data_IF_420652686756
#
_entry.id   IF_420652686756
#
_cell.length_a   1.000
_cell.length_b   1.000
_cell.length_c   1.000
_cell.angle_alpha   90.00
_cell.angle_beta   90.00
_cell.angle_gamma   90.00
#
_symmetry.space_group_name_H-M   'P 1'
#
loop_
_entity.id
_entity.type
_entity.pdbx_description
1 polymer ?
#
# COMPACT_ATOMS: atom_id res chain seq x y z
N UNK A 1 -19.43 7.03 41.35
CA UNK A 1 -18.24 6.12 41.32
C UNK A 1 -17.45 6.54 39.61
N UNK A 2 -16.39 7.13 39.82
CA UNK A 2 -15.86 7.33 38.89
C UNK A 2 -14.07 6.84 38.79
N UNK A 3 -13.73 5.37 38.46
CA UNK A 3 -12.53 5.34 38.28
C UNK A 3 -11.78 6.09 37.14
N UNK A 4 -10.29 6.40 38.02
CA UNK A 4 -9.56 7.02 37.05
C UNK A 4 -8.86 6.17 36.99
N UNK A 5 -8.52 5.73 35.26
CA UNK A 5 -7.26 5.09 35.11
C UNK A 5 -6.02 5.46 35.31
N UNK A 6 -5.42 4.88 36.06
CA UNK A 6 -3.85 5.16 36.18
C UNK A 6 -3.20 4.89 34.77
N UNK A 7 -2.62 6.22 34.07
CA UNK A 7 -2.11 6.11 32.81
C UNK A 7 -0.77 6.57 32.69
N UNK A 8 -0.17 6.29 34.42
CA UNK A 8 1.22 7.34 34.32
C UNK A 8 2.60 6.58 34.21
N UNK A 9 2.44 4.76 34.57
CA UNK A 9 3.62 4.06 34.93
C UNK A 9 4.11 3.90 33.37
N UNK A 10 3.04 3.58 32.10
CA UNK A 10 4.24 3.11 31.26
C UNK A 10 5.33 4.20 30.29
N UNK A 11 4.88 5.20 30.66
CA UNK A 11 5.90 6.66 30.18
C UNK A 11 7.17 6.35 30.69
N UNK A 12 7.39 5.94 31.94
CA UNK A 12 8.77 6.21 32.97
C UNK A 12 9.21 5.07 32.53
N UNK A 13 8.51 4.02 31.97
CA UNK A 13 9.92 2.64 31.27
C UNK A 13 10.47 2.66 30.39
N UNK A 14 9.38 3.24 29.10
CA UNK A 14 9.31 3.52 27.94
C UNK A 14 11.22 3.68 27.38
N UNK A 15 11.82 4.45 27.94
CA UNK A 15 13.33 5.23 27.34
C UNK A 15 14.07 3.40 27.38
N UNK A 16 13.88 2.68 28.57
CA UNK A 16 14.81 1.51 29.07
C UNK A 16 14.27 0.65 27.97
N UNK A 17 12.95 0.54 27.76
CA UNK A 17 12.53 -0.53 27.00
C UNK A 17 12.72 -0.62 25.47
N UNK A 18 12.88 0.51 24.91
CA UNK A 18 13.51 1.17 23.48
C UNK A 18 15.01 0.57 23.43
N UNK A 19 15.76 0.78 25.01
CA UNK A 19 17.63 0.41 24.65
C UNK A 19 17.83 -0.94 24.88
N UNK A 20 16.65 -1.69 24.99
CA UNK A 20 16.85 -3.21 25.31
C UNK A 20 16.07 -3.93 24.09
N UNK A 21 15.29 -3.32 23.20
CA UNK A 21 14.93 -3.65 22.19
C UNK A 21 15.58 -3.09 21.05
N UNK A 22 16.69 -2.29 21.25
CA UNK A 22 17.37 -1.68 19.76
C UNK A 22 19.03 -2.60 20.06
N UNK A 23 19.54 -2.76 21.84
CA UNK A 23 20.99 -3.18 22.14
C UNK A 23 20.71 -4.80 21.87
N UNK A 24 19.98 -5.05 22.50
CA UNK A 24 19.98 -6.72 22.43
C UNK A 24 20.13 -7.50 21.23
N UNK A 25 19.48 -6.63 20.42
CA UNK A 25 19.39 -7.06 19.18
C UNK A 25 21.17 -6.58 18.42
N UNK A 26 21.39 -5.66 18.42
CA UNK A 26 22.64 -5.61 18.22
C UNK A 26 23.81 -5.76 18.69
N UNK A 27 23.82 -6.53 20.18
CA UNK A 27 24.31 -6.91 20.42
C UNK A 27 24.85 -8.28 20.44
N UNK A 28 23.59 -9.09 20.07
CA UNK A 28 23.71 -10.15 19.95
C UNK A 28 24.34 -10.64 18.20
N UNK A 29 24.01 -9.59 17.40
CA UNK A 29 24.24 -9.56 16.00
C UNK A 29 26.24 -9.45 16.43
N UNK A 30 26.50 -8.76 17.03
CA UNK A 30 28.51 -8.81 17.24
C UNK A 30 28.73 -9.70 18.37
N UNK A 31 28.52 -10.34 18.59
CA UNK A 31 28.44 -11.68 20.00
C UNK A 31 29.40 -12.66 19.05
N UNK A 32 29.33 -12.82 17.78
CA UNK A 32 30.41 -14.31 17.57
C UNK A 32 31.34 -13.28 17.27
N UNK A 33 31.71 -12.04 17.79
CA UNK A 33 33.37 -11.50 17.47
C UNK A 33 33.73 -10.84 18.70
N UNK A 34 32.36 -10.46 19.38
CA UNK A 34 32.78 -9.91 21.02
C UNK A 34 32.97 -10.68 22.19
N UNK A 35 32.49 -12.48 21.64
CA UNK A 35 32.55 -13.26 22.66
C UNK A 35 33.95 -13.64 22.68
N UNK A 36 34.63 -14.53 21.48
CA UNK A 36 36.13 -14.94 21.37
C UNK A 36 37.26 -13.25 21.44
N UNK A 37 36.64 -12.39 21.33
CA UNK A 37 38.07 -11.05 21.61
C UNK A 37 37.56 -11.19 23.27
N UNK A 38 36.68 -11.02 24.12
CA UNK A 38 36.57 -10.84 25.51
C UNK A 38 37.16 -11.67 26.18
N UNK A 39 37.08 -13.24 25.44
CA UNK A 39 37.83 -14.26 26.34
C UNK A 39 39.30 -14.49 26.39
N UNK A 40 39.75 -13.48 25.31
CA UNK A 40 41.02 -13.95 24.56
C UNK A 40 41.90 -12.63 25.46
N UNK A 41 40.99 -11.08 25.50
CA UNK A 41 42.17 -10.12 26.01
C UNK A 41 41.50 -9.96 27.34
N UNK A 42 40.48 -10.30 27.85
CA UNK A 42 39.85 -10.23 29.77
C UNK A 42 39.30 -11.32 30.26
N UNK A 43 40.06 -12.80 30.05
CA UNK A 43 39.20 -13.66 30.72
C UNK A 43 38.38 -13.75 32.07
N UNK A 44 39.17 -12.75 32.96
CA UNK A 44 38.57 -12.88 34.25
C UNK A 44 37.46 -11.50 34.59
N UNK A 45 36.87 -10.78 33.46
CA UNK A 45 35.54 -10.40 33.20
C UNK A 45 34.83 -10.92 32.46
N UNK A 46 35.51 -12.22 31.25
CA UNK A 46 34.56 -12.86 30.78
C UNK A 46 34.03 -14.13 31.97
N UNK A 47 35.07 -14.56 32.42
CA UNK A 47 34.44 -15.14 34.03
C UNK A 47 33.25 -14.71 34.56
N UNK A 48 33.37 -13.43 35.04
CA UNK A 48 32.45 -12.99 35.74
C UNK A 48 31.30 -12.97 34.94
N UNK A 49 31.02 -12.53 33.68
CA UNK A 49 29.72 -12.25 33.06
C UNK A 49 29.61 -13.46 31.84
N UNK A 50 29.85 -15.09 31.79
CA UNK A 50 30.39 -15.65 31.30
C UNK A 50 28.93 -16.35 30.95
N UNK A 51 28.15 -16.73 31.59
CA UNK A 51 25.94 -16.92 31.16
C UNK A 51 25.68 -16.15 30.44
N UNK A 52 26.03 -14.75 30.83
CA UNK A 52 25.42 -13.84 30.11
C UNK A 52 25.75 -13.55 28.32
N UNK A 53 26.75 -13.78 28.15
CA UNK A 53 27.83 -13.33 26.90
C UNK A 53 27.59 -14.86 25.93
N UNK A 54 27.31 -15.93 26.81
CA UNK A 54 27.23 -17.55 25.89
C UNK A 54 25.35 -17.47 25.40
N UNK A 55 24.61 -16.52 26.41
CA UNK A 55 23.18 -16.37 26.27
C UNK A 55 22.76 -15.90 24.58
N UNK A 56 23.32 -14.55 24.92
CA UNK A 56 23.67 -13.43 23.89
C UNK A 56 24.19 -14.22 22.74
N UNK A 57 25.08 -14.65 22.29
CA UNK A 57 25.86 -16.02 21.74
C UNK A 57 24.49 -16.93 21.05
N UNK A 58 24.14 -17.52 21.64
CA UNK A 58 23.23 -18.15 21.91
C UNK A 58 21.88 -17.59 21.00
N UNK A 59 21.42 -16.73 20.89
CA UNK A 59 20.07 -15.29 20.93
C UNK A 59 20.48 -15.41 19.23
N UNK A 60 21.91 -14.79 18.82
CA UNK A 60 22.12 -14.62 17.44
C UNK A 60 21.30 -15.20 16.43
N UNK A 61 21.01 -16.76 16.15
CA UNK A 61 20.54 -17.27 14.86
C UNK A 61 19.10 -16.66 15.15
N UNK A 62 18.52 -16.55 16.39
CA UNK A 62 17.22 -16.27 16.84
C UNK A 62 16.61 -14.84 16.25
N UNK A 63 17.49 -13.96 16.28
CA UNK A 63 17.41 -12.66 16.15
C UNK A 63 17.71 -12.78 14.73
N UNK A 64 18.88 -13.12 14.28
CA UNK A 64 19.00 -13.00 12.66
C UNK A 64 18.10 -13.66 12.54
N UNK A 65 16.92 -14.68 12.44
CA UNK A 65 16.15 -15.02 11.69
C UNK A 65 14.50 -14.29 11.73
N UNK A 66 14.43 -13.71 12.91
CA UNK A 66 13.40 -12.42 12.90
C UNK A 66 13.49 -11.46 11.87
N UNK A 67 15.04 -10.72 12.16
CA UNK A 67 15.19 -9.41 11.31
C UNK A 67 15.22 -9.76 10.06
N UNK A 68 15.56 -11.08 9.60
CA UNK A 68 15.23 -11.40 7.87
C UNK A 68 14.08 -11.49 7.66
N UNK A 69 13.10 -12.62 8.52
CA UNK A 69 12.16 -12.74 9.00
C UNK A 69 11.04 -11.36 8.64
N UNK A 70 11.20 -10.12 8.97
CA UNK A 70 10.71 -9.08 9.24
C UNK A 70 11.16 -8.14 8.09
N UNK A 71 12.04 -8.53 7.53
CA UNK A 71 12.63 -7.70 6.46
C UNK A 71 11.88 -7.94 4.68
N UNK A 72 11.70 -9.85 5.00
CA UNK A 72 11.27 -10.60 3.81
C UNK A 72 9.84 -10.04 4.18
N UNK A 73 9.17 -9.80 2.59
CA UNK A 73 7.90 -9.61 2.58
C UNK A 73 7.15 -10.71 2.85
N UNK A 74 6.05 -10.58 3.25
CA UNK A 74 4.54 -11.83 3.54
C UNK A 74 4.16 -12.39 2.72
N UNK A 75 4.24 -11.55 1.34
CA UNK A 75 3.96 -12.18 -0.06
C UNK A 75 5.14 -12.66 -0.89
N UNK A 76 6.06 -12.28 -0.69
CA UNK A 76 7.80 -12.47 -1.31
C UNK A 76 7.86 -14.19 -0.48
N UNK A 77 7.33 -14.24 0.37
CA UNK A 77 7.07 -15.63 1.55
C UNK A 77 7.35 -16.71 0.42
N UNK A 78 8.60 -17.44 -0.41
CA UNK A 78 8.88 -18.27 -0.95
C UNK A 78 7.62 -19.31 -1.44
N UNK A 79 7.39 -18.95 -2.30
CA UNK A 79 6.26 -18.70 -2.94
C UNK A 79 4.96 -20.53 -2.61
N UNK A 80 4.06 -19.88 -1.42
CA UNK A 80 2.61 -20.30 -1.37
C UNK A 80 2.38 -21.64 -2.52
N UNK A 81 1.63 -22.93 -2.31
CA UNK A 81 1.20 -23.79 -3.10
C UNK A 81 0.54 -23.13 -4.20
N UNK A 82 -0.03 -23.14 -5.49
CA UNK A 82 -0.88 -22.26 -6.06
C UNK A 82 -2.13 -22.17 -5.21
N UNK A 83 -3.11 -21.69 -5.54
CA UNK A 83 -4.30 -21.78 -4.92
C UNK A 83 -4.91 -22.78 -6.53
N UNK A 84 -5.60 -23.84 -6.03
CA UNK A 84 -6.30 -24.86 -6.72
C UNK A 84 -7.53 -24.51 -7.20
N UNK A 85 -7.14 -24.12 -8.45
CA UNK A 85 -8.57 -23.35 -9.27
C UNK A 85 -8.50 -22.35 -10.43
N UNK A 86 -6.89 -22.01 -10.36
CA UNK A 86 -6.27 -20.82 -11.55
C UNK A 86 -5.97 -21.24 -13.02
N UNK A 87 -6.45 -21.45 -14.18
CA UNK A 87 -5.94 -22.43 -15.26
C UNK A 87 -5.12 -21.88 -15.55
N UNK A 88 -3.85 -22.66 -15.76
CA UNK A 88 -2.73 -22.90 -16.06
C UNK A 88 -2.21 -21.96 -17.80
N UNK A 89 -1.91 -21.11 -17.46
CA UNK A 89 -1.35 -20.40 -18.82
C UNK A 89 -0.93 -21.63 -19.50
N UNK A 90 -1.15 -20.82 -21.17
CA UNK A 90 -0.71 -21.87 -22.19
C UNK A 90 0.73 -21.56 -22.32
N UNK A 91 1.50 -23.14 -22.12
CA UNK A 91 2.83 -23.32 -22.74
C UNK A 91 3.98 -22.27 -22.04
N UNK A 92 4.16 -22.67 -20.95
CA UNK A 92 5.18 -21.36 -20.47
C UNK A 92 6.71 -21.97 -20.87
N UNK A 93 7.43 -20.82 -21.42
CA UNK A 93 8.75 -20.45 -21.51
C UNK A 93 9.36 -20.78 -20.04
N UNK A 94 9.88 -21.88 -20.17
CA UNK A 94 10.73 -22.52 -18.99
C UNK A 94 11.66 -21.58 -18.62
N UNK A 95 11.24 -21.42 -17.33
CA UNK A 95 11.94 -19.54 -16.88
C UNK A 95 13.06 -20.57 -15.88
N UNK A 96 14.35 -20.81 -16.34
CA UNK A 96 15.94 -21.38 -15.94
C UNK A 96 15.85 -20.91 -14.36
N UNK A 97 15.33 -20.20 -13.77
CA UNK A 97 15.78 -19.59 -12.51
C UNK A 97 14.28 -19.95 -11.71
N UNK A 98 13.61 -20.82 -11.75
CA UNK A 98 12.45 -21.47 -11.10
C UNK A 98 13.47 -22.68 -10.31
N UNK A 99 14.62 -22.80 -10.29
CA UNK A 99 15.36 -23.48 -9.46
C UNK A 99 15.42 -22.93 -7.88
N UNK A 100 15.10 -22.75 -7.32
CA UNK A 100 14.81 -22.13 -6.07
C UNK A 100 15.26 -22.83 -5.11
N UNK A 101 16.20 -22.28 -4.62
CA UNK A 101 16.47 -23.00 -2.69
C UNK A 101 15.19 -23.65 -2.41
N UNK A 102 15.23 -24.67 -1.41
CA UNK A 102 13.88 -24.93 -0.74
C UNK A 102 13.76 -23.61 0.45
N UNK A 103 12.66 -23.86 1.16
CA UNK A 103 12.22 -22.49 2.06
C UNK A 103 13.26 -22.58 2.92
N UNK A 104 13.46 -23.18 3.25
CA UNK A 104 14.47 -23.49 4.58
C UNK A 104 16.31 -23.33 4.25
N UNK A 105 16.86 -23.82 2.85
CA UNK A 105 18.07 -23.11 2.82
C UNK A 105 18.11 -21.80 2.21
N UNK A 106 16.74 -21.22 1.43
CA UNK A 106 16.50 -19.34 1.62
C UNK A 106 16.83 -18.94 2.73
N UNK A 107 16.15 -19.17 3.95
CA UNK A 107 16.52 -18.49 5.25
C UNK A 107 17.69 -18.47 5.57
N UNK A 108 18.09 -19.48 5.81
CA UNK A 108 19.55 -20.03 6.40
C UNK A 108 20.33 -18.99 5.32
N UNK A 109 20.70 -19.04 3.81
CA UNK A 109 21.51 -18.06 3.33
C UNK A 109 21.73 -16.53 3.42
N UNK A 110 20.61 -16.19 3.89
CA UNK A 110 20.16 -14.87 4.02
C UNK A 110 20.67 -14.16 5.62
N UNK A 111 20.50 -15.48 6.90
CA UNK A 111 20.98 -15.49 8.16
C UNK A 111 22.33 -15.52 8.03
N UNK A 112 23.26 -16.11 7.34
CA UNK A 112 24.64 -16.11 7.53
C UNK A 112 24.94 -14.81 6.81
N UNK A 113 24.15 -14.60 5.61
CA UNK A 113 24.90 -13.33 5.01
C UNK A 113 24.98 -11.87 6.17
N UNK A 114 23.78 -12.17 6.72
CA UNK A 114 23.42 -11.18 8.06
C UNK A 114 24.58 -11.25 8.60
N UNK A 115 24.86 -12.24 9.50
CA UNK A 115 25.60 -12.53 10.64
C UNK A 115 27.04 -12.47 10.24
N UNK A 116 27.62 -12.94 8.94
CA UNK A 116 28.94 -12.78 8.11
C UNK A 116 29.31 -11.03 8.28
N UNK A 117 28.07 -10.56 7.39
CA UNK A 117 28.40 -8.98 7.36
C UNK A 117 28.41 -7.93 8.16
N UNK A 118 27.47 -8.78 9.68
CA UNK A 118 27.58 -7.58 10.91
C UNK A 118 28.98 -8.28 11.45
N UNK A 119 29.30 -9.53 11.62
CA UNK A 119 30.56 -10.22 12.21
C UNK A 119 31.60 -9.11 11.94
N UNK A 120 31.57 -9.15 10.22
CA UNK A 120 32.95 -8.12 9.61
C UNK A 120 32.83 -6.71 10.37
N UNK A 121 31.83 -6.00 10.31
CA UNK A 121 31.49 -4.83 11.03
C UNK A 121 31.87 -4.65 12.40
N UNK A 122 32.04 -5.67 13.49
CA UNK A 122 32.01 -5.40 13.96
C UNK A 122 33.59 -5.67 14.64
N UNK A 123 34.09 -6.53 13.42
CA UNK A 123 35.81 -7.05 13.81
C UNK A 123 36.43 -6.04 13.59
N UNK A 124 35.70 -4.69 12.76
CA UNK A 124 36.72 -3.30 12.04
C UNK A 124 36.42 -2.16 13.31
N UNK A 125 35.78 -2.53 14.22
CA UNK A 125 35.37 -1.49 15.02
C UNK A 125 35.61 -2.08 16.78
N UNK A 126 36.44 -3.24 16.67
CA UNK A 126 36.60 -3.92 18.41
C UNK A 126 37.18 -2.67 19.04
N UNK A 127 37.25 -2.57 20.10
CA UNK A 127 37.62 -1.81 20.99
C UNK A 127 38.90 -2.05 21.86
N UNK A 128 39.62 -0.84 21.58
CA UNK A 128 40.94 -1.48 21.87
C UNK A 128 41.10 -1.32 23.04
N UNK A 129 40.35 -0.98 24.20
CA UNK A 129 40.72 -1.17 25.92
C UNK A 129 39.15 -1.61 26.23
N UNK A 130 38.93 -2.88 26.29
CA UNK A 130 38.11 -3.70 26.82
C UNK A 130 37.33 -3.15 28.64
N UNK A 131 38.46 -2.87 29.02
CA UNK A 131 38.08 -2.36 30.50
C UNK A 131 37.57 -0.85 30.92
N UNK A 132 37.50 -0.26 29.63
CA UNK A 132 37.19 1.04 29.81
C UNK A 132 35.97 1.64 30.60
N UNK A 133 35.81 2.32 31.68
CA UNK A 133 34.37 2.82 32.24
C UNK A 133 34.19 4.03 32.18
N UNK A 134 32.76 4.49 32.16
CA UNK A 134 32.41 5.74 31.89
C UNK A 134 32.41 5.81 30.53
N UNK A 135 32.25 7.53 30.82
CA UNK A 135 32.50 8.19 29.71
C UNK A 135 33.40 7.80 28.21
N UNK A 136 34.61 7.24 28.80
CA UNK A 136 35.69 6.29 27.34
C UNK A 136 34.85 5.29 26.86
N UNK A 137 33.89 4.03 27.56
CA UNK A 137 33.67 2.65 27.09
C UNK A 137 32.10 3.41 26.42
N UNK A 138 31.67 4.27 26.48
CA UNK A 138 30.46 4.88 25.50
C UNK A 138 31.40 4.89 24.24
N UNK A 139 32.33 6.00 24.09
CA UNK A 139 33.11 6.48 23.39
C UNK A 139 33.99 5.45 22.40
N UNK A 140 34.14 4.00 22.82
CA UNK A 140 34.77 3.15 22.37
C UNK A 140 34.07 2.22 21.77
N UNK A 141 32.52 1.83 22.39
CA UNK A 141 31.36 0.94 21.93
C UNK A 141 30.85 1.84 20.98
N UNK A 142 30.70 3.00 20.84
CA UNK A 142 29.66 4.04 19.87
C UNK A 142 29.95 3.66 18.52
N UNK A 143 31.59 3.62 17.64
CA UNK A 143 31.68 3.08 16.43
C UNK A 143 31.49 1.61 16.63
N UNK A 144 31.45 0.83 17.24
CA UNK A 144 30.60 -0.49 17.18
C UNK A 144 29.52 -0.74 16.72
N UNK A 145 28.46 -0.60 18.24
CA UNK A 145 27.08 -0.42 17.62
C UNK A 145 26.72 0.02 16.81
N UNK A 146 27.65 1.29 16.34
CA UNK A 146 26.84 2.72 14.99
C UNK A 146 27.41 1.47 13.56
N UNK A 147 28.20 0.76 13.33
CA UNK A 147 28.89 -0.18 12.33
C UNK A 147 27.99 -1.13 12.16
N UNK A 148 27.74 -2.14 13.29
CA UNK A 148 26.90 -3.08 13.10
C UNK A 148 25.27 -3.07 12.73
N UNK A 149 24.77 -1.77 13.70
CA UNK A 149 23.50 -0.83 12.65
C UNK A 149 23.54 -0.86 11.47
N UNK A 150 25.01 -0.19 11.02
CA UNK A 150 24.48 0.13 9.52
C UNK A 150 24.86 -0.95 8.85
N UNK A 151 25.74 -2.02 9.08
CA UNK A 151 25.67 -3.43 8.15
C UNK A 151 24.67 -3.64 8.22
N UNK A 152 24.02 -4.19 9.05
CA UNK A 152 22.49 -4.76 9.77
C UNK A 152 21.34 -4.23 8.91
N UNK A 153 21.58 -2.51 8.79
CA UNK A 153 19.90 -1.93 7.56
C UNK A 153 20.65 -2.20 6.57
N UNK A 154 22.24 -2.11 6.15
CA UNK A 154 22.27 -2.33 4.49
C UNK A 154 21.65 -3.66 3.81
N UNK A 155 22.38 -5.05 4.68
CA UNK A 155 21.85 -6.04 4.78
C UNK A 155 20.56 -6.70 4.31
N UNK A 156 19.51 -5.69 5.43
CA UNK A 156 18.27 -6.36 5.58
C UNK A 156 17.92 -5.59 3.95
N UNK A 157 17.90 -4.34 3.71
CA UNK A 157 17.72 -3.93 2.31
C UNK A 157 17.97 -4.66 1.39
N UNK A 158 19.14 -5.34 1.22
CA UNK A 158 19.67 -5.73 0.23
C UNK A 158 18.90 -6.98 -0.17
N UNK A 159 18.45 -7.53 1.29
CA UNK A 159 17.62 -9.17 0.99
C UNK A 159 16.02 -8.70 1.12
N UNK A 160 15.55 -7.29 1.18
CA UNK A 160 14.03 -7.31 0.88
C UNK A 160 13.91 -6.57 -0.53
N UNK A 161 15.38 -6.23 -1.11
CA UNK A 161 14.98 -6.21 -2.38
C UNK A 161 15.17 -7.63 -3.62
N UNK A 162 15.67 -8.27 -2.80
CA UNK A 162 15.82 -9.80 -3.12
C UNK A 162 15.18 -10.36 -3.22
N UNK A 163 14.05 -10.17 -1.50
CA UNK A 163 12.81 -10.78 -2.03
C UNK A 163 11.84 -10.51 -2.68
N UNK A 164 11.92 -9.45 -3.27
CA UNK A 164 11.04 -8.68 -4.07
C UNK A 164 10.18 -9.73 -5.13
N UNK A 165 8.60 -9.56 -4.82
CA UNK A 165 8.01 -10.75 -5.66
C UNK A 165 8.01 -10.23 -7.10
N UNK A 166 8.80 -11.14 -7.74
CA UNK A 166 8.87 -11.35 -9.41
C UNK A 166 7.66 -10.65 -9.90
N UNK A 167 7.25 -10.05 -10.61
CA UNK A 167 6.27 -8.80 -11.56
C UNK A 167 6.50 -9.61 -12.72
N UNK A 168 5.84 -10.06 -13.54
CA UNK A 168 5.80 -10.53 -14.95
C UNK A 168 6.00 -9.18 -15.51
N UNK A 169 7.00 -9.12 -16.68
CA UNK A 169 7.09 -7.56 -17.58
C UNK A 169 6.11 -7.10 -18.03
N UNK A 170 5.46 -6.25 -18.21
CA UNK A 170 3.91 -5.89 -19.10
C UNK A 170 5.11 -5.24 -20.40
N UNK A 171 4.70 -5.68 -21.34
CA UNK A 171 4.69 -5.49 -22.69
C UNK A 171 4.43 -3.99 -22.94
N UNK A 172 5.18 -3.50 -23.94
CA UNK A 172 4.89 -1.97 -24.95
C UNK A 172 3.37 -2.30 -25.39
N UNK A 173 2.96 -3.46 -25.89
CA UNK A 173 1.95 -3.79 -26.72
C UNK A 173 0.88 -3.44 -25.24
N UNK A 174 1.04 -4.08 -24.38
CA UNK A 174 -0.11 -4.44 -23.36
C UNK A 174 -0.33 -2.73 -22.88
N UNK A 175 0.86 -2.01 -22.78
CA UNK A 175 0.91 -0.39 -22.21
C UNK A 175 0.09 0.35 -23.84
N UNK A 176 0.43 0.00 -24.81
CA UNK A 176 -0.32 0.71 -25.52
C UNK A 176 -2.15 0.66 -25.60
N UNK A 177 -2.19 -0.66 -25.69
CA UNK A 177 -3.83 -1.40 -25.63
C UNK A 177 -4.42 -0.86 -24.48
N UNK A 178 -3.69 -0.21 -23.19
CA UNK A 178 -3.83 0.27 -22.20
C UNK A 178 -4.73 1.68 -22.45
N UNK A 179 -3.77 2.51 -23.19
CA UNK A 179 -3.51 3.87 -23.64
C UNK A 179 -4.56 4.26 -24.57
N UNK A 180 -5.16 3.20 -25.84
CA UNK A 180 -6.31 3.36 -26.46
C UNK A 180 -7.60 3.19 -25.74
N UNK A 181 -7.84 2.06 -24.52
CA UNK A 181 -8.99 1.84 -23.84
C UNK A 181 -8.95 3.06 -22.70
N UNK A 182 -7.75 3.63 -22.42
CA UNK A 182 -8.13 5.12 -21.41
C UNK A 182 -8.45 6.56 -22.33
N UNK A 183 -8.15 6.73 -23.79
CA UNK A 183 -8.44 7.48 -24.49
C UNK A 183 -10.03 7.36 -24.93
N UNK A 184 -10.45 5.94 -25.15
CA UNK A 184 -11.96 5.77 -25.22
C UNK A 184 -13.13 5.58 -23.87
N UNK A 185 -12.25 5.75 -23.18
CA UNK A 185 -12.97 5.83 -21.86
C UNK A 185 -13.09 7.67 -21.65
N UNK A 186 -11.84 7.94 -21.58
CA UNK A 186 -11.87 9.82 -22.15
C UNK A 186 -13.28 10.36 -22.53
N UNK A 187 -13.31 9.95 -23.91
CA UNK A 187 -14.06 10.47 -24.97
C UNK A 187 -15.40 10.07 -24.08
N UNK A 188 -16.05 8.90 -23.46
CA UNK A 188 -17.01 8.58 -23.24
C UNK A 188 -17.35 9.23 -22.47
N UNK A 189 -16.59 9.49 -21.10
CA UNK A 189 -16.50 10.45 -19.91
C UNK A 189 -16.84 12.13 -20.06
N UNK A 190 -16.16 12.24 -21.32
CA UNK A 190 -16.38 13.78 -21.25
C UNK A 190 -17.91 14.24 -22.44
N UNK A 191 -18.36 13.02 -22.96
CA UNK A 191 -19.68 13.32 -23.75
C UNK A 191 -21.07 12.54 -23.16
N UNK A 192 -20.75 12.18 -21.80
CA UNK A 192 -21.50 11.55 -20.79
C UNK A 192 -21.34 13.28 -19.28
N UNK A 193 -20.55 13.95 -19.58
CA UNK A 193 -20.31 15.09 -18.33
C UNK A 193 -21.07 16.26 -19.24
N UNK A 194 -20.74 16.38 -20.38
CA UNK A 194 -21.84 17.06 -21.38
C UNK A 194 -23.24 17.09 -21.25
N UNK A 195 -23.35 15.50 -21.59
CA UNK A 195 -24.81 15.05 -21.01
C UNK A 195 -25.20 15.34 -20.29
N UNK A 196 -24.92 15.39 -18.54
CA UNK A 196 -24.90 15.88 -17.38
C UNK A 196 -25.30 17.29 -17.06
N UNK A 197 -24.43 17.79 -17.85
CA UNK A 197 -24.35 19.42 -17.67
C UNK A 197 -25.62 20.09 -18.33
N UNK A 198 -25.74 19.89 -19.29
CA UNK A 198 -27.38 19.83 -19.95
C UNK A 198 -28.80 19.22 -19.47
N UNK A 199 -28.26 18.18 -18.76
CA UNK A 199 -29.66 17.69 -18.05
C UNK A 199 -29.97 18.68 -16.49
N UNK A 200 -28.30 19.04 -15.89
CA UNK A 200 -28.45 19.63 -14.78
C UNK A 200 -28.89 21.06 -15.05
N UNK A 201 -28.60 21.69 -16.03
CA UNK A 201 -29.21 22.91 -16.46
C UNK A 201 -30.48 23.07 -16.99
N UNK A 202 -31.21 21.57 -17.36
CA UNK A 202 -32.61 21.77 -17.79
C UNK A 202 -33.70 21.29 -16.44
N UNK A 203 -32.91 20.77 -15.30
CA UNK A 203 -33.45 20.73 -14.38
C UNK A 203 -33.58 21.80 -13.67
N UNK A 204 -32.56 23.05 -13.84
CA UNK A 204 -32.20 24.29 -12.78
C UNK A 204 -33.41 25.32 -13.51
N UNK A 205 -33.72 24.93 -14.88
CA UNK A 205 -34.63 25.91 -15.62
C UNK A 205 -36.25 25.29 -15.08
N UNK A 206 -36.41 24.00 -15.41
CA UNK A 206 -37.04 23.97 -14.89
C UNK A 206 -37.96 23.71 -13.53
N UNK A 207 -36.92 23.51 -12.57
CA UNK A 207 -37.23 24.13 -10.85
C UNK A 207 -37.39 25.34 -10.76
N UNK A 208 -36.42 26.85 -11.83
CA UNK A 208 -37.14 27.78 -11.27
C UNK A 208 -38.40 28.09 -11.94
N UNK A 209 -39.06 27.02 -13.20
CA UNK A 209 -40.23 27.76 -13.13
C UNK A 209 -41.20 27.10 -12.45
N UNK A 210 -41.13 25.98 -12.29
CA UNK A 210 -42.20 25.35 -11.09
C UNK A 210 -42.05 25.90 -9.77
N UNK A 211 -41.28 26.54 -8.85
CA UNK A 211 -41.26 26.94 -7.84
C UNK A 211 -42.38 28.28 -8.23
N UNK A 212 -42.70 28.76 -9.34
CA UNK A 212 -43.35 30.23 -9.38
C UNK A 212 -45.02 29.36 -9.58
N UNK A 213 -45.11 28.15 -9.73
CA UNK A 213 -46.38 26.87 -9.93
C UNK A 213 -47.21 26.81 -8.91
N UNK A 214 -45.70 26.41 -8.06
CA UNK A 214 -45.95 25.38 -7.04
C UNK A 214 -46.99 23.62 -7.41
N UNK A 215 -46.78 23.26 -9.10
CA UNK A 215 -47.52 22.28 -9.19
C UNK A 215 -46.77 20.91 -9.17
N UNK A 216 -47.42 20.53 -7.86
CA UNK A 216 -46.90 18.66 -7.24
C UNK A 216 -46.95 17.72 -8.17
N UNK A 217 -47.86 17.87 -9.13
CA UNK A 217 -47.55 16.42 -10.41
C UNK A 217 -46.08 17.06 -11.26
N UNK A 218 -45.77 18.46 -11.35
CA UNK A 218 -44.75 18.75 -11.98
C UNK A 218 -42.65 18.29 -11.60
N UNK A 219 -43.27 18.50 -9.80
CA UNK A 219 -42.35 18.80 -8.86
C UNK A 219 -42.12 17.42 -8.44
N UNK A 220 -43.27 16.51 -8.94
CA UNK A 220 -42.78 14.64 -8.34
C UNK A 220 -42.34 14.29 -9.71
N UNK A 221 -42.37 14.54 -10.78
CA UNK A 221 -42.17 14.36 -12.08
C UNK A 221 -40.55 14.60 -11.82
N UNK A 222 -40.24 16.01 -11.80
CA UNK A 222 -38.79 16.35 -11.46
C UNK A 222 -37.99 15.36 -10.59
N UNK A 223 -38.45 15.14 -9.52
CA UNK A 223 -37.78 14.33 -8.73
C UNK A 223 -37.70 12.94 -9.21
N UNK A 224 -38.48 12.37 -9.87
CA UNK A 224 -38.53 10.67 -10.93
C UNK A 224 -37.05 10.98 -11.81
N UNK A 225 -37.21 12.20 -12.35
CA UNK A 225 -36.42 12.37 -13.75
C UNK A 225 -35.00 12.79 -12.85
N UNK A 226 -35.07 13.39 -12.15
CA UNK A 226 -33.47 13.72 -11.27
C UNK A 226 -32.61 12.30 -10.82
N UNK A 227 -33.77 11.52 -10.00
CA UNK A 227 -33.31 10.54 -9.60
C UNK A 227 -32.53 9.54 -10.45
N UNK A 228 -33.33 8.39 -11.40
CA UNK A 228 -33.26 8.21 -12.40
C UNK A 228 -32.18 8.35 -13.39
N UNK A 229 -31.65 9.50 -13.46
CA UNK A 229 -30.78 10.07 -14.26
C UNK A 229 -29.23 9.92 -13.25
N UNK A 230 -29.50 9.98 -12.07
CA UNK A 230 -28.51 9.96 -10.70
C UNK A 230 -27.78 8.23 -11.31
N UNK A 231 -28.78 7.58 -10.78
CA UNK A 231 -28.43 6.14 -10.88
C UNK A 231 -28.02 5.75 -12.57
N UNK A 232 -28.39 6.15 -13.43
CA UNK A 232 -27.60 5.77 -14.89
C UNK A 232 -26.35 5.87 -14.69
N UNK A 233 -25.82 7.11 -13.69
CA UNK A 233 -25.09 7.78 -13.90
C UNK A 233 -23.74 6.49 -13.28
N UNK A 234 -24.33 6.43 -11.96
CA UNK A 234 -23.49 5.95 -10.86
C UNK A 234 -22.85 4.24 -12.16
N UNK A 235 -23.58 3.59 -12.55
CA UNK A 235 -23.22 2.94 -13.45
C UNK A 235 -21.84 2.90 -14.49
N UNK A 236 -22.03 3.90 -15.16
CA UNK A 236 -20.69 4.44 -16.12
C UNK A 236 -19.56 4.81 -14.96
N UNK A 237 -20.09 5.18 -14.05
CA UNK A 237 -19.18 5.75 -12.78
C UNK A 237 -18.27 4.63 -12.74
N UNK A 238 -18.76 3.51 -11.98
CA UNK A 238 -18.11 1.78 -11.57
C UNK A 238 -17.21 1.79 -12.80
N UNK A 239 -17.51 1.36 -14.20
CA UNK A 239 -16.76 1.25 -14.79
C UNK A 239 -15.29 1.64 -15.42
N UNK A 240 -15.66 3.59 -15.15
CA UNK A 240 -14.60 3.98 -15.41
C UNK A 240 -13.67 3.79 -14.39
N UNK A 241 -14.02 3.99 -12.97
CA UNK A 241 -13.46 3.49 -11.87
C UNK A 241 -12.35 2.60 -11.80
N UNK A 242 -13.15 1.05 -11.94
CA UNK A 242 -12.08 0.07 -12.53
C UNK A 242 -11.36 0.39 -13.74
N UNK A 243 -11.53 1.00 -14.72
CA UNK A 243 -10.07 1.28 -15.75
C UNK A 243 -9.26 1.98 -14.96
N UNK A 244 -9.85 3.47 -14.32
CA UNK A 244 -8.40 3.63 -14.11
C UNK A 244 -7.54 3.30 -12.85
N UNK A 245 -8.06 1.90 -12.41
CA UNK A 245 -7.53 1.29 -11.10
C UNK A 245 -6.68 0.39 -11.59
N UNK A 246 -7.37 0.04 -13.15
CA UNK A 246 -6.27 -1.03 -14.08
C UNK A 246 -5.05 -0.35 -14.69
N UNK A 247 -5.56 0.65 -15.12
CA UNK A 247 -4.12 1.69 -15.31
C UNK A 247 -3.23 2.25 -14.48
N UNK A 248 -3.75 2.70 -13.10
CA UNK A 248 -2.67 3.06 -12.07
C UNK A 248 -2.23 1.46 -11.91
N UNK A 249 -2.73 0.67 -11.79
CA UNK A 249 -1.95 -0.46 -11.75
C UNK A 249 -0.84 -0.92 -12.50
N UNK A 250 -0.96 -0.77 -14.24
CA UNK A 250 -0.04 -0.94 -15.16
C UNK A 250 0.87 -0.20 -14.54
N UNK A 251 0.54 0.71 -14.74
CA UNK A 251 1.98 2.12 -14.49
C UNK A 251 2.70 1.65 -13.22
N UNK A 252 2.37 1.27 -11.95
CA UNK A 252 3.01 0.90 -10.44
C UNK A 252 3.36 -0.74 -11.10
N UNK A 253 3.23 -1.39 -12.09
CA UNK A 253 3.99 -2.19 -12.31
C UNK A 253 5.11 -2.32 -13.08
N UNK A 254 4.79 -1.21 -14.36
CA UNK A 254 6.02 -1.05 -15.48
C UNK A 254 7.02 -0.14 -13.98
N UNK A 255 6.91 0.51 -13.07
CA UNK A 255 7.73 1.68 -12.33
C UNK A 255 8.33 0.16 -10.91
N UNK A 256 7.82 -1.00 -10.81
CA UNK A 256 8.23 -1.80 -9.91
C UNK A 256 9.42 -2.74 -11.23
N UNK A 257 8.82 -3.33 -12.09
CA UNK A 257 9.80 -3.79 -12.91
C UNK A 257 11.18 -2.76 -13.22
N UNK A 258 11.40 -1.91 -13.13
CA UNK A 258 12.23 -0.85 -13.35
C UNK A 258 13.48 -1.00 -11.82
N UNK A 259 13.01 -1.68 -11.03
CA UNK A 259 13.44 -2.06 -9.70
C UNK A 259 14.10 -3.74 -9.84
N UNK A 260 13.57 -4.32 -10.58
CA UNK A 260 13.82 -5.56 -10.24
C UNK A 260 15.50 -6.27 -10.78
N UNK A 261 15.80 -6.77 -9.89
CA UNK A 261 17.46 -6.83 -10.32
C UNK A 261 17.70 -7.86 -11.53
N UNK A 262 17.41 -8.78 -11.96
CA UNK A 262 17.60 -9.49 -13.26
C UNK A 262 16.79 -8.18 -14.18
N UNK A 263 16.16 -7.45 -14.06
CA UNK A 263 15.74 -6.24 -15.47
C UNK A 263 17.11 -5.62 -15.39
N UNK A 264 17.34 -4.84 -14.12
CA UNK A 264 18.72 -4.19 -14.36
C UNK A 264 20.19 -4.94 -14.87
N UNK A 265 20.19 -6.03 -14.52
CA UNK A 265 21.27 -6.50 -14.89
C UNK A 265 21.14 -6.80 -16.91
N UNK A 266 19.78 -7.29 -17.38
CA UNK A 266 19.72 -7.49 -18.56
C UNK A 266 19.57 -6.56 -19.41
N UNK A 267 19.14 -5.05 -18.61
CA UNK A 267 19.17 -3.32 -19.08
C UNK A 267 20.60 -3.61 -19.47
N UNK A 268 21.68 -3.38 -18.25
CA UNK A 268 22.84 -3.28 -18.52
C UNK A 268 23.86 -4.15 -19.47
N UNK A 269 23.65 -5.64 -19.49
CA UNK A 269 24.16 -6.54 -20.90
C UNK A 269 23.34 -6.31 -21.79
N UNK A 270 22.53 -5.58 -22.42
CA UNK A 270 21.71 -5.91 -23.41
C UNK A 270 21.18 -4.23 -23.88
N UNK A 271 21.84 -3.41 -24.89
CA UNK A 271 21.35 -2.24 -25.01
C UNK A 271 19.90 -1.73 -25.85
N UNK A 272 19.80 -3.07 -26.35
CA UNK A 272 18.28 -2.77 -27.28
C UNK A 272 17.35 -3.02 -25.90
N UNK A 273 17.12 -3.91 -24.95
CA UNK A 273 16.51 -4.27 -23.87
C UNK A 273 16.35 -3.08 -23.32
N UNK A 274 17.67 -1.92 -23.06
CA UNK A 274 17.75 -0.41 -22.68
C UNK A 274 16.78 0.10 -23.29
N UNK A 275 16.61 0.29 -24.48
CA UNK A 275 15.91 0.84 -24.84
C UNK A 275 14.36 0.62 -25.44
N UNK A 276 14.04 -0.66 -25.41
CA UNK A 276 12.81 -1.09 -25.33
C UNK A 276 12.02 -0.14 -23.86
N UNK A 277 12.87 -0.15 -22.92
CA UNK A 277 12.92 -0.28 -22.05
C UNK A 277 12.17 1.07 -21.41
N UNK A 278 13.34 2.23 -22.36
CA UNK A 278 12.97 3.37 -22.55
C UNK A 278 12.11 3.56 -23.07
N UNK A 279 10.98 2.93 -24.02
CA UNK A 279 10.11 3.35 -25.02
C UNK A 279 8.75 3.15 -23.64
N UNK A 280 8.79 1.65 -23.23
CA UNK A 280 7.65 1.13 -22.27
C UNK A 280 7.74 2.35 -21.07
N UNK A 281 8.62 3.08 -20.69
CA UNK A 281 8.75 4.56 -19.87
C UNK A 281 8.17 5.47 -20.16
N UNK A 282 8.43 6.06 -21.39
CA UNK A 282 7.40 7.06 -22.12
C UNK A 282 6.11 6.86 -22.25
N UNK A 283 5.91 5.25 -22.30
CA UNK A 283 4.53 5.15 -22.77
C UNK A 283 3.78 4.89 -21.82
N UNK A 284 4.26 4.56 -20.71
CA UNK A 284 3.48 4.61 -18.94
C UNK A 284 3.79 5.72 -18.68
N UNK A 285 4.21 6.81 -18.91
CA UNK A 285 4.28 8.56 -18.61
C UNK A 285 3.37 9.23 -19.68
N UNK A 286 2.63 8.63 -20.48
CA UNK A 286 1.38 8.88 -21.64
C UNK A 286 0.31 8.59 -21.31
N UNK A 287 0.21 7.39 -20.44
CA UNK A 287 -0.53 6.30 -20.01
C UNK A 287 -0.93 7.44 -18.70
N UNK A 288 0.22 7.62 -17.86
CA UNK A 288 -0.11 8.20 -16.60
C UNK A 288 -0.54 9.52 -16.55
N UNK A 289 -0.48 10.48 -17.91
CA UNK A 289 -0.78 11.60 -18.08
C UNK A 289 -2.57 11.24 -18.37
N UNK A 290 -3.13 10.27 -18.99
CA UNK A 290 -4.43 9.84 -19.48
C UNK A 290 -4.83 9.36 -18.09
N UNK A 291 -4.63 9.22 -17.43
CA UNK A 291 -5.33 8.21 -16.05
C UNK A 291 -5.27 9.40 -15.32
N UNK A 292 -4.34 10.63 -15.11
CA UNK A 292 -4.95 11.91 -14.15
C UNK A 292 -6.42 12.57 -14.72
N UNK A 293 -6.09 12.91 -16.14
CA UNK A 293 -6.89 13.30 -16.64
C UNK A 293 -8.34 12.50 -16.26
N UNK A 294 -8.44 11.10 -16.26
CA UNK A 294 -9.52 10.47 -16.29
C UNK A 294 -9.90 10.57 -14.85
N UNK A 295 -8.82 10.41 -14.34
CA UNK A 295 -9.29 11.20 -12.36
C UNK A 295 -9.81 12.23 -12.29
N UNK A 296 -9.28 13.74 -12.88
CA UNK A 296 -9.85 14.72 -12.84
C UNK A 296 -11.38 14.98 -13.36
N UNK A 297 -11.67 14.20 -14.82
CA UNK A 297 -12.76 14.29 -15.37
C UNK A 297 -13.63 13.23 -14.65
N UNK A 298 -13.40 12.35 -13.80
CA UNK A 298 -14.59 11.77 -12.83
C UNK A 298 -14.61 12.20 -11.48
N UNK A 299 -13.77 13.10 -10.84
CA UNK A 299 -13.84 14.04 -9.64
C UNK A 299 -14.98 14.90 -10.28
N UNK A 300 -14.77 15.77 -11.17
CA UNK A 300 -15.59 16.75 -11.81
C UNK A 300 -17.16 16.38 -12.03
N UNK A 301 -17.07 15.02 -12.61
CA UNK A 301 -18.59 14.62 -12.86
C UNK A 301 -18.82 14.18 -11.31
N UNK A 302 -18.15 13.32 -10.39
CA UNK A 302 -19.18 13.36 -9.00
C UNK A 302 -19.51 14.75 -8.02
N UNK A 303 -19.13 15.35 -8.55
CA UNK A 303 -19.30 16.79 -7.99
C UNK A 303 -20.75 17.45 -8.59
N UNK A 304 -20.83 16.49 -9.76
CA UNK A 304 -22.05 17.12 -11.14
C UNK A 304 -23.42 16.09 -10.23
N UNK A 305 -22.72 14.88 -10.45
CA UNK A 305 -23.90 14.22 -9.48
C UNK A 305 -23.96 14.43 -7.94
N UNK A 306 -23.20 14.90 -6.72
CA UNK A 306 -23.31 15.16 -5.55
C UNK A 306 -24.49 16.41 -5.84
N UNK A 307 -24.50 17.28 -6.69
CA UNK A 307 -25.12 18.86 -6.89
C UNK A 307 -26.57 18.46 -6.93
N UNK A 308 -26.60 17.51 -8.20
CA UNK A 308 -27.79 16.81 -8.66
C UNK A 308 -28.67 16.50 -7.37
N UNK A 309 -28.27 15.63 -6.88
CA UNK A 309 -28.26 14.56 -5.84
C UNK A 309 -28.92 15.57 -4.60
N UNK A 310 -28.28 16.55 -4.29
CA UNK A 310 -28.56 17.67 -2.78
C UNK A 310 -29.84 18.46 -3.54
N UNK A 311 -30.01 18.76 -4.80
CA UNK A 311 -31.04 19.24 -5.30
C UNK A 311 -32.60 18.21 -5.25
N UNK A 312 -32.05 17.28 -5.42
CA UNK A 312 -32.98 16.11 -5.81
C UNK A 312 -33.92 15.83 -4.10
N UNK A 313 -32.56 16.08 -3.28
CA UNK A 313 -33.04 16.02 -1.97
C UNK A 313 -34.07 17.50 -1.38
N UNK A 314 -33.67 18.67 -1.69
CA UNK A 314 -33.87 19.62 -1.43
C UNK A 314 -35.37 20.18 -2.25
N UNK A 315 -35.64 19.01 -3.31
CA UNK A 315 -37.11 19.13 -4.13
C UNK A 315 -37.88 18.51 -3.17
N UNK A 316 -37.45 17.16 -2.83
CA UNK A 316 -38.19 16.56 -1.93
C UNK A 316 -39.14 16.87 -1.04
N UNK A 317 -38.08 18.03 0.15
CA UNK A 317 -38.12 18.68 1.14
C UNK A 317 -39.50 19.55 0.59
N UNK A 318 -39.28 20.33 -0.88
CA UNK A 318 -40.16 21.64 -1.22
C UNK A 318 -41.68 20.79 -1.39
N UNK A 319 -41.26 19.84 -2.40
CA UNK A 319 -42.76 19.21 -2.17
C UNK A 319 -43.60 18.38 -0.92
N UNK A 320 -43.33 18.40 0.06
CA UNK A 320 -43.69 18.37 1.26
C UNK A 320 -44.06 19.83 1.61
N UNK A 321 -43.03 20.62 1.94
CA UNK A 321 -43.36 21.60 2.75
C UNK A 321 -44.39 22.68 1.82
N UNK A 322 -44.33 22.71 0.59
CA UNK A 322 -45.13 23.63 -0.15
C UNK A 322 -46.45 23.12 -1.47
N UNK A 323 -46.51 21.57 -1.36
CA UNK A 323 -47.85 21.18 -2.24
C UNK A 323 -48.93 20.58 -0.63
N UNK A 324 -49.05 21.16 0.15
CA UNK A 324 -49.73 20.35 1.22
C UNK A 324 -50.27 19.04 1.61
N UNK A 325 -51.38 18.58 1.69
CA UNK A 325 -51.65 17.24 2.03
C UNK A 325 -51.36 16.33 1.16
N UNK A 326 -51.18 16.36 -0.05
CA UNK A 326 -50.63 15.78 -1.42
C UNK A 326 -49.73 15.41 -1.45
N UNK A 327 -48.45 16.38 -1.09
CA UNK A 327 -47.03 16.56 -0.73
C UNK A 327 -46.74 15.56 0.30
N UNK A 328 -47.51 16.17 1.71
CA UNK A 328 -47.15 15.07 2.75
C UNK A 328 -47.33 13.62 2.39
N UNK A 329 -48.07 13.23 2.05
CA UNK A 329 -48.58 12.33 1.93
C UNK A 329 -47.58 10.97 0.79
N UNK A 330 -47.28 12.14 -0.07
CA UNK A 330 -46.23 11.79 -1.10
C UNK A 330 -44.51 11.27 -0.81
N UNK A 331 -44.52 12.22 0.13
CA UNK A 331 -42.98 12.04 1.03
C UNK A 331 -43.16 11.40 2.20
N UNK A 332 -44.25 10.88 2.71
CA UNK A 332 -44.15 9.86 4.08
C UNK A 332 -44.11 8.04 3.55
N UNK A 333 -45.17 8.49 2.19
CA UNK A 333 -45.12 6.70 1.58
C UNK A 333 -43.98 6.90 0.75
N UNK A 334 -43.16 7.90 0.29
CA UNK A 334 -41.36 7.84 0.02
C UNK A 334 -40.60 7.34 1.18
N UNK A 335 -40.54 7.92 2.22
CA UNK A 335 -39.78 7.34 3.14
C UNK A 335 -40.02 5.90 3.53
N UNK A 336 -41.22 5.72 3.66
CA UNK A 336 -41.67 4.31 4.19
C UNK A 336 -41.04 3.04 3.07
N UNK A 337 -41.52 3.40 1.60
CA UNK A 337 -40.82 2.63 0.89
C UNK A 337 -38.99 2.85 0.56
N UNK A 338 -38.50 3.71 1.21
CA UNK A 338 -36.84 3.77 1.59
C UNK A 338 -36.45 3.08 2.76
N UNK A 339 -37.01 2.53 3.45
CA UNK A 339 -37.11 2.04 4.76
C UNK A 339 -37.47 0.65 4.83
N UNK A 340 -38.62 0.44 4.01
CA UNK A 340 -38.70 -0.83 3.90
C UNK A 340 -37.49 -1.61 2.77
N UNK A 341 -36.56 -0.53 1.94
CA UNK A 341 -35.47 -0.98 0.66
C UNK A 341 -34.50 -1.15 1.77
N UNK A 342 -34.55 -0.22 2.95
CA UNK A 342 -33.03 -0.20 3.72
C UNK A 342 -32.96 -2.07 4.59
N UNK A 343 -34.48 -2.09 5.25
CA UNK A 343 -34.31 -3.03 6.15
C UNK A 343 -34.18 -4.40 5.53
N UNK A 344 -34.38 -4.94 3.94
CA UNK A 344 -34.36 -5.80 3.10
C UNK A 344 -33.35 -6.33 2.78
N UNK A 345 -32.37 -4.84 2.64
CA UNK A 345 -30.87 -4.67 2.52
C UNK A 345 -29.72 -5.13 3.62
N UNK A 346 -30.94 -5.33 4.55
CA UNK A 346 -29.97 -5.46 6.14
C UNK A 346 -29.22 -4.18 6.36
N UNK A 347 -29.38 -3.19 6.17
CA UNK A 347 -28.59 -1.72 6.45
C UNK A 347 -29.09 -1.39 7.57
N UNK A 348 -28.44 -0.94 8.64
CA UNK A 348 -28.84 -0.93 10.25
C UNK A 348 -29.90 1.11 10.21
N UNK A 349 -31.21 0.65 10.49
CA UNK A 349 -31.95 2.04 10.65
C UNK A 349 -31.43 3.66 10.86
#
# INVERSE_FOLDING_TARGET
MAGRRSGCLLTLTSPCWIGYAIGIPLLSLAAPVLVPYLHRRDPAQFAEYRTAWLCILGITPLVAFLLVRWASPAAGRLRAPRPRGRPSPAKRVRNPRACRPGRVTGYLTRMAALVVATSAAAYRHLPEHPGARGEQAVREIAPLAGGVAVATVAVLIVIRLWDRPYVPPITVEVVRAQIHQAEKALKRINAENARMERMVAAVDRKLSAAHSRRDFATLRTMHHESYGCADSVHGVYRSVQDSHRVMVQTIRVVHRSAWQPTGVVIRVVHPKSRAEYARLRADAGGLADRAARLGAATDYHLSLVQRLNARTADLKHTIRDECGPAGENWYNALEERREAARLAEGKPV
#
